data_IF_604739420846
#
_entry.id   IF_604739420846
#
_cell.length_a   1.000
_cell.length_b   1.000
_cell.length_c   1.000
_cell.angle_alpha   90.00
_cell.angle_beta   90.00
_cell.angle_gamma   90.00
#
_symmetry.space_group_name_H-M   'P 1'
#
loop_
_entity.id
_entity.type
_entity.pdbx_description
1 polymer ?
#
# COMPACT_ATOMS: atom_id res chain seq x y z
N UNK A 1 4.12 6.55 -30.64
CA UNK A 1 3.80 6.70 -29.37
C UNK A 1 3.82 7.71 -28.64
N UNK A 2 2.79 9.43 -29.02
CA UNK A 2 3.31 10.32 -28.29
C UNK A 2 3.04 9.97 -26.53
N UNK A 3 4.43 10.62 -25.73
CA UNK A 3 4.48 10.38 -24.64
C UNK A 3 3.43 11.65 -24.06
N UNK A 4 2.45 10.82 -23.78
CA UNK A 4 1.06 11.28 -22.44
C UNK A 4 1.52 11.87 -21.33
N UNK A 5 2.02 13.07 -21.55
CA UNK A 5 2.23 13.92 -20.18
C UNK A 5 2.81 13.31 -18.93
N UNK A 6 3.80 12.23 -19.52
CA UNK A 6 3.96 11.47 -18.11
C UNK A 6 5.31 12.40 -17.26
N UNK A 7 4.75 12.50 -15.85
CA UNK A 7 6.21 12.96 -15.14
C UNK A 7 7.49 12.94 -15.59
N UNK A 8 8.75 13.52 -15.13
CA UNK A 8 10.13 12.67 -15.11
C UNK A 8 10.17 12.22 -13.85
N UNK A 9 11.27 11.91 -13.32
CA UNK A 9 11.07 11.51 -12.00
C UNK A 9 11.29 12.82 -11.14
N UNK A 10 12.14 13.74 -11.83
CA UNK A 10 12.28 15.14 -10.97
C UNK A 10 10.81 15.64 -10.33
N UNK A 11 10.11 15.89 -11.74
CA UNK A 11 8.76 16.36 -11.59
C UNK A 11 8.24 15.31 -10.65
N UNK A 12 7.98 14.11 -10.49
CA UNK A 12 7.51 13.35 -9.45
C UNK A 12 7.73 13.72 -8.46
N UNK A 13 9.27 13.77 -7.75
CA UNK A 13 9.60 14.12 -6.48
C UNK A 13 9.10 15.05 -6.73
N UNK A 14 9.23 16.50 -7.07
CA UNK A 14 8.67 17.20 -6.28
C UNK A 14 6.96 17.61 -6.53
N UNK A 15 6.43 16.59 -7.01
CA UNK A 15 5.16 16.82 -7.15
C UNK A 15 4.33 16.91 -5.60
N UNK A 16 3.19 17.17 -4.66
CA UNK A 16 2.61 17.05 -3.87
C UNK A 16 2.04 15.15 -3.88
N UNK A 17 2.00 14.76 -2.63
CA UNK A 17 1.71 13.08 -2.88
C UNK A 17 0.09 13.56 -2.05
N UNK A 18 -0.21 12.22 -2.67
CA UNK A 18 -1.33 11.77 -1.86
C UNK A 18 -1.23 11.33 -0.63
N UNK A 19 -1.38 11.80 0.77
CA UNK A 19 -0.90 11.20 1.42
C UNK A 19 -1.90 9.78 2.02
N UNK A 20 -1.09 8.53 1.11
CA UNK A 20 -1.58 7.41 1.71
C UNK A 20 0.46 6.62 1.85
N UNK A 21 -0.32 5.81 2.92
CA UNK A 21 1.25 5.17 2.84
C UNK A 21 1.03 3.32 2.83
N UNK A 22 1.78 2.69 1.65
CA UNK A 22 0.99 1.09 1.67
C UNK A 22 2.52 0.60 2.80
N UNK A 23 2.03 -0.11 3.60
CA UNK A 23 2.63 -1.37 4.54
C UNK A 23 2.54 -2.73 4.14
N UNK A 24 4.01 -3.21 3.52
CA UNK A 24 3.48 -4.90 3.29
C UNK A 24 4.90 -5.27 4.28
N UNK A 25 3.60 -6.32 4.67
CA UNK A 25 4.05 -7.41 5.83
C UNK A 25 4.96 -8.35 5.69
N UNK A 26 5.70 -8.87 5.93
CA UNK A 26 5.87 -10.11 5.74
C UNK A 26 5.22 -11.07 4.13
N UNK A 27 5.99 -10.21 2.98
CA UNK A 27 5.26 -10.23 1.70
C UNK A 27 6.39 -11.27 1.31
N UNK A 28 6.12 -12.25 0.67
CA UNK A 28 6.92 -13.43 -0.01
C UNK A 28 7.85 -13.18 -1.63
N UNK A 29 6.50 -12.53 -2.33
CA UNK A 29 6.95 -12.39 -3.69
C UNK A 29 7.78 -10.81 -3.75
N UNK A 30 9.06 -10.75 -4.12
CA UNK A 30 9.47 -9.39 -4.51
C UNK A 30 8.82 -9.06 -5.54
N UNK A 31 8.22 -9.63 -6.43
CA UNK A 31 7.49 -9.39 -7.56
C UNK A 31 6.35 -8.39 -7.36
N UNK A 32 5.83 -9.15 -6.22
CA UNK A 32 4.49 -8.29 -6.13
C UNK A 32 5.24 -7.03 -5.42
N UNK A 33 5.83 -6.70 -4.25
CA UNK A 33 6.66 -5.29 -3.94
C UNK A 33 6.73 -4.70 -4.86
N UNK A 34 7.49 -5.16 -6.38
CA UNK A 34 7.53 -4.06 -7.80
C UNK A 34 6.31 -3.46 -8.15
N UNK A 35 5.06 -4.68 -8.30
CA UNK A 35 3.72 -4.08 -8.63
C UNK A 35 3.13 -3.37 -8.07
N UNK A 36 3.54 -3.13 -6.42
CA UNK A 36 2.73 -2.19 -5.79
C UNK A 36 2.81 -1.16 -5.27
N UNK A 37 4.87 -0.78 -5.91
CA UNK A 37 5.04 0.22 -6.11
C UNK A 37 5.08 0.84 -7.54
N UNK A 38 4.42 0.26 -8.36
CA UNK A 38 4.28 0.87 -9.57
C UNK A 38 2.47 1.43 -9.71
N UNK A 39 1.72 0.55 -8.59
CA UNK A 39 0.86 1.15 -8.13
C UNK A 39 0.85 2.59 -7.61
N UNK A 40 1.70 2.26 -6.33
CA UNK A 40 2.09 3.78 -5.86
C UNK A 40 2.46 4.82 -6.54
N UNK A 41 2.92 4.74 -7.59
CA UNK A 41 3.36 5.56 -8.94
C UNK A 41 2.42 6.33 -9.26
N UNK A 42 2.03 5.64 -10.10
CA UNK A 42 0.77 5.52 -10.92
C UNK A 42 -0.16 6.83 -9.99
N UNK A 43 -0.27 6.60 -9.05
CA UNK A 43 -1.44 7.33 -8.16
C UNK A 43 -0.86 8.56 -7.17
N UNK A 44 0.57 8.93 -7.17
CA UNK A 44 1.19 9.64 -6.42
C UNK A 44 1.54 9.67 -4.95
N UNK A 45 1.51 8.46 -4.72
CA UNK A 45 1.35 7.86 -3.06
C UNK A 45 2.44 8.19 -2.36
N UNK A 46 2.29 8.49 -1.19
CA UNK A 46 3.19 9.42 -0.29
C UNK A 46 4.34 8.51 -0.10
N UNK A 47 4.60 6.80 0.06
CA UNK A 47 4.96 5.79 0.15
C UNK A 47 4.79 4.52 0.27
N UNK A 48 5.94 3.44 0.34
CA UNK A 48 5.54 2.21 0.22
C UNK A 48 6.53 1.41 1.41
N UNK A 49 6.25 1.54 2.57
CA UNK A 49 7.13 0.93 3.44
C UNK A 49 6.89 -0.56 3.60
N UNK A 50 8.15 -1.38 4.09
CA UNK A 50 8.02 -2.53 4.00
C UNK A 50 8.58 -2.98 5.14
N UNK A 51 8.12 -4.27 6.03
CA UNK A 51 8.30 -4.85 6.89
C UNK A 51 8.88 -6.07 7.19
N UNK A 52 9.72 -6.57 7.90
CA UNK A 52 9.96 -7.84 8.13
C UNK A 52 10.76 -8.53 6.96
N UNK A 53 10.08 -9.68 6.74
CA UNK A 53 10.96 -10.29 5.37
C UNK A 53 11.17 -10.10 4.26
N UNK A 54 9.94 -8.79 4.31
CA UNK A 54 9.06 -8.33 2.54
C UNK A 54 10.48 -8.02 1.95
N UNK A 55 11.38 -8.07 0.99
CA UNK A 55 11.98 -7.68 -0.08
C UNK A 55 11.64 -6.31 -0.41
N UNK A 56 13.00 -5.55 -0.27
CA UNK A 56 13.05 -3.96 -0.48
C UNK A 56 13.84 -3.32 -1.52
N UNK A 57 13.47 -2.24 -2.30
CA UNK A 57 14.90 -1.71 -2.85
C UNK A 57 16.01 -1.17 -2.57
N UNK A 58 17.40 -1.80 -3.14
CA UNK A 58 17.09 -2.17 -4.53
C UNK A 58 17.67 -3.88 -4.29
N UNK A 59 16.81 -4.09 -5.13
CA UNK A 59 16.53 -5.93 -5.21
C UNK A 59 15.94 -6.00 -7.10
N UNK A 60 16.87 -7.25 -7.47
CA UNK A 60 16.74 -7.00 -8.77
C UNK A 60 14.85 -7.33 -9.32
N UNK A 61 14.57 -8.50 -8.36
CA UNK A 61 13.23 -8.89 -8.78
C UNK A 61 12.29 -7.94 -8.71
N UNK A 62 12.33 -6.70 -7.94
CA UNK A 62 11.74 -5.66 -7.47
C UNK A 62 11.54 -5.05 -8.88
N UNK A 63 12.59 -4.35 -9.21
CA UNK A 63 13.32 -3.63 -10.23
C UNK A 63 12.35 -4.20 -11.25
N UNK A 64 12.26 -5.42 -12.29
CA UNK A 64 11.80 -5.98 -13.32
C UNK A 64 9.88 -5.61 -13.24
N UNK A 65 9.18 -5.39 -12.24
CA UNK A 65 8.09 -5.41 -12.02
C UNK A 65 7.83 -3.73 -11.28
N UNK A 66 8.44 -3.48 -11.02
CA UNK A 66 8.53 -2.18 -10.49
C UNK A 66 8.25 -1.02 -11.89
N UNK A 67 9.61 -1.39 -12.76
CA UNK A 67 9.61 -0.39 -14.38
C UNK A 67 9.97 1.26 -14.14
N UNK A 68 10.76 1.15 -12.98
CA UNK A 68 11.28 2.40 -12.46
C UNK A 68 10.68 3.26 -11.74
N UNK A 69 9.52 2.84 -10.49
CA UNK A 69 8.82 3.09 -9.66
C UNK A 69 9.56 2.94 -8.71
N UNK A 70 10.64 2.12 -8.15
CA UNK A 70 11.43 1.75 -6.92
C UNK A 70 12.64 2.87 -7.23
N UNK A 71 12.53 3.17 -7.86
CA UNK A 71 13.29 4.53 -7.64
C UNK A 71 12.94 6.19 -8.06
N UNK A 72 11.49 6.15 -7.65
CA UNK A 72 10.75 7.21 -7.72
C UNK A 72 10.14 7.44 -6.44
N UNK A 73 9.18 6.48 -6.00
CA UNK A 73 8.64 6.31 -4.73
C UNK A 73 9.24 5.98 -3.52
N UNK A 74 9.00 7.11 -2.32
CA UNK A 74 9.70 6.91 -1.47
C UNK A 74 9.58 5.28 -0.61
N UNK A 75 10.48 4.72 -0.20
CA UNK A 75 10.48 3.35 0.63
C UNK A 75 11.28 3.70 1.76
N UNK A 76 10.66 2.79 2.65
CA UNK A 76 11.47 2.66 3.77
C UNK A 76 11.17 1.40 4.27
N UNK A 77 12.16 0.48 5.19
CA UNK A 77 12.27 -0.92 5.54
C UNK A 77 12.09 -0.92 7.49
N UNK A 78 11.44 -1.43 7.49
CA UNK A 78 11.52 -1.80 9.17
C UNK A 78 11.65 -3.04 9.54
N UNK A 79 12.27 -3.73 11.21
CA UNK A 79 12.58 -4.45 11.66
C UNK A 79 11.16 -5.63 11.38
N UNK A 80 9.60 -4.95 11.91
CA UNK A 80 8.60 -5.31 11.82
C UNK A 80 7.44 -4.25 11.77
N UNK A 81 6.34 -4.76 11.14
CA UNK A 81 5.20 -3.94 11.23
C UNK A 81 4.35 -3.24 12.47
N UNK A 82 4.98 -3.48 13.63
CA UNK A 82 4.95 -2.53 15.00
C UNK A 82 5.53 -1.34 14.63
N UNK A 83 6.94 -1.46 14.59
CA UNK A 83 7.82 -0.27 14.62
C UNK A 83 7.49 1.00 13.42
N UNK A 84 7.08 0.29 12.48
CA UNK A 84 6.27 0.98 10.93
C UNK A 84 4.51 1.90 11.33
N UNK A 85 4.06 1.04 11.96
CA UNK A 85 2.90 1.37 12.66
C UNK A 85 3.23 2.57 13.82
N UNK A 86 3.91 2.30 14.61
CA UNK A 86 4.58 3.53 15.85
C UNK A 86 4.92 4.82 15.53
N UNK A 87 5.61 4.66 13.91
CA UNK A 87 6.25 5.97 13.21
C UNK A 87 5.02 6.65 12.40
N UNK A 88 4.22 5.76 12.06
CA UNK A 88 3.14 6.34 11.35
C UNK A 88 2.33 7.16 11.80
N UNK A 89 1.91 6.14 13.49
CA UNK A 89 0.96 7.05 14.49
C UNK A 89 1.50 8.29 14.80
N UNK A 90 2.56 8.63 14.90
CA UNK A 90 3.56 10.20 15.16
C UNK A 90 3.15 10.59 14.27
N UNK A 91 2.84 10.09 13.00
CA UNK A 91 2.54 11.40 11.93
C UNK A 91 1.65 11.64 11.65
N UNK A 92 0.70 11.32 12.24
CA UNK A 92 -0.85 11.48 12.23
C UNK A 92 -1.22 10.52 11.44
N UNK A 93 -0.88 9.47 10.84
CA UNK A 93 -1.56 8.54 10.08
C UNK A 93 -2.72 7.55 10.93
N UNK A 94 -3.91 7.56 10.04
CA UNK A 94 -5.30 6.64 10.41
C UNK A 94 -4.42 5.27 9.96
N UNK A 95 -4.65 3.94 10.71
CA UNK A 95 -3.86 2.67 10.00
C UNK A 95 -5.04 1.43 10.14
N UNK A 96 -5.12 1.02 8.90
CA UNK A 96 -6.26 0.08 8.62
C UNK A 96 -5.18 -1.24 7.86
N UNK A 97 -5.77 -2.62 8.57
CA UNK A 97 -5.21 -3.54 7.74
C UNK A 97 -6.34 -3.82 6.53
N UNK A 98 -6.10 -4.29 5.28
CA UNK A 98 -6.25 -4.71 4.37
C UNK A 98 -6.65 -6.33 4.47
N UNK A 99 -7.82 -6.61 5.38
CA UNK A 99 -7.54 -8.15 5.87
C UNK A 99 -9.36 -8.15 6.03
N UNK A 100 -10.12 -9.51 5.97
CA UNK A 100 -11.37 -9.84 6.19
C UNK A 100 -11.20 -10.24 8.01
N UNK A 101 -12.08 -9.74 8.69
CA UNK A 101 -12.03 -10.04 10.26
C UNK A 101 -13.71 -9.43 10.75
N UNK A 102 -14.19 -9.75 11.69
CA UNK A 102 -15.42 -10.13 11.93
C UNK A 102 -15.49 -8.47 12.15
N UNK A 103 -15.21 -7.62 12.64
CA UNK A 103 -15.21 -5.76 12.41
C UNK A 103 -14.91 -5.50 11.69
N UNK A 104 -14.57 -5.35 10.41
CA UNK A 104 -13.68 -4.95 8.85
C UNK A 104 -14.75 -3.93 8.84
N UNK A 105 -14.66 -3.28 8.05
CA UNK A 105 -15.20 -1.61 7.02
C UNK A 105 -15.56 -2.64 5.59
N UNK A 106 -16.46 -2.55 5.00
CA UNK A 106 -16.53 -2.47 3.23
C UNK A 106 -15.99 -2.17 2.77
N UNK A 107 -14.83 -1.76 1.78
CA UNK A 107 -14.12 -0.97 0.76
C UNK A 107 -15.13 0.11 0.60
N UNK A 108 -16.07 -0.40 -0.13
CA UNK A 108 -16.72 0.67 -0.61
C UNK A 108 -17.61 1.72 0.19
N UNK A 109 -17.56 1.30 1.54
CA UNK A 109 -18.36 1.83 2.58
C UNK A 109 -17.43 2.94 3.19
N UNK A 110 -16.47 2.79 3.07
CA UNK A 110 -15.54 3.88 3.39
C UNK A 110 -15.46 4.95 2.96
N UNK A 111 -14.93 5.88 3.64
CA UNK A 111 -14.90 7.53 3.31
C UNK A 111 -14.04 8.14 3.90
N UNK A 112 -13.11 8.53 3.51
CA UNK A 112 -12.16 9.77 3.91
C UNK A 112 -12.06 10.80 3.57
N UNK A 113 -11.35 11.79 4.37
CA UNK A 113 -11.80 13.67 3.94
C UNK A 113 -9.84 13.28 3.02
N UNK A 114 -10.01 14.24 1.63
CA UNK A 114 -8.92 14.07 0.99
C UNK A 114 -7.42 14.24 1.68
N UNK A 115 -7.35 15.20 2.52
CA UNK A 115 -6.71 15.89 3.15
C UNK A 115 -5.80 14.43 4.63
N UNK A 116 -6.77 13.55 4.65
CA UNK A 116 -6.37 12.51 5.64
C UNK A 116 -5.22 11.64 5.62
N UNK A 117 -4.38 11.60 6.29
CA UNK A 117 -3.79 10.63 6.32
C UNK A 117 -3.64 9.42 6.59
N UNK A 118 -3.90 8.32 5.61
CA UNK A 118 -4.21 7.36 5.58
C UNK A 118 -3.04 6.06 5.34
N UNK A 119 -2.97 5.27 5.75
CA UNK A 119 -2.17 3.85 5.68
C UNK A 119 -2.68 2.76 5.65
N UNK A 120 -2.49 1.62 4.61
CA UNK A 120 -3.23 0.55 4.50
C UNK A 120 -1.86 -0.55 4.73
N UNK A 121 -2.22 -1.95 5.76
CA UNK A 121 -1.26 -2.97 5.83
C UNK A 121 -1.61 -3.69 5.17
N UNK A 122 -0.88 -4.54 3.92
CA UNK A 122 -1.07 -5.66 3.15
C UNK A 122 -0.59 -6.92 3.88
N UNK A 123 -0.67 -8.19 4.45
CA UNK A 123 -0.03 -9.13 5.05
C UNK A 123 0.52 -10.12 3.83
N UNK A 124 0.78 -10.96 4.40
CA UNK A 124 1.68 -12.70 3.81
C UNK A 124 0.72 -13.20 2.84
N UNK A 125 0.74 -13.60 1.78
CA UNK A 125 0.28 -14.04 0.69
C UNK A 125 -1.00 -15.28 1.56
N UNK A 126 -0.19 -15.67 2.36
CA UNK A 126 -0.88 -17.16 3.11
C UNK A 126 -1.37 -16.91 4.28
N UNK A 127 -0.81 -16.09 5.04
CA UNK A 127 -1.13 -16.18 6.57
C UNK A 127 -2.19 -14.95 6.83
N UNK A 128 -2.20 -13.77 5.72
CA UNK A 128 -2.69 -12.98 5.83
C UNK A 128 -1.68 -11.47 6.97
N UNK A 129 -2.41 -10.48 7.61
CA UNK A 129 -1.44 -9.81 8.38
C UNK A 129 -1.76 -10.08 9.26
N UNK A 130 -0.50 -10.32 10.26
CA UNK A 130 -0.38 -10.49 11.74
C UNK A 130 -1.54 -10.46 12.57
N UNK A 131 -2.10 -10.93 13.88
CA UNK A 131 -3.14 -11.15 14.44
C UNK A 131 -2.48 -9.70 15.49
N UNK A 132 -0.94 -9.53 15.93
CA UNK A 132 -0.42 -8.59 16.72
C UNK A 132 -0.61 -7.03 15.87
N UNK A 133 -0.45 -7.34 14.45
CA UNK A 133 -0.22 -6.30 13.49
C UNK A 133 -1.71 -5.55 13.81
N UNK A 134 -2.93 -6.69 13.49
CA UNK A 134 -4.33 -5.87 13.24
C UNK A 134 -4.56 -5.36 15.14
N UNK A 135 -3.83 -5.70 15.90
CA UNK A 135 -4.69 -5.24 17.27
C UNK A 135 -4.18 -3.88 17.17
N UNK A 136 -2.79 -3.16 16.48
CA UNK A 136 -2.37 -2.28 16.78
C UNK A 136 -3.12 -0.47 15.28
N UNK A 137 -3.60 -1.38 14.53
CA UNK A 137 -4.37 -0.74 13.03
C UNK A 137 -5.61 0.02 14.18
N UNK A 138 -6.10 1.02 13.65
CA UNK A 138 -7.10 1.86 13.80
C UNK A 138 -9.04 0.79 12.94
N UNK A 139 -8.50 0.10 12.46
CA UNK A 139 -9.29 -0.81 12.21
C UNK A 139 -9.02 -1.79 10.95
N UNK A 140 -9.48 -2.49 10.59
CA UNK A 140 -9.95 -3.09 8.74
C UNK A 140 -10.85 -2.76 8.30
N UNK A 141 -10.39 -3.21 6.65
CA UNK A 141 -11.17 -2.49 5.77
C UNK A 141 -11.03 -4.02 4.77
N UNK A 142 -11.77 -4.22 4.46
CA UNK A 142 -12.01 -5.65 3.87
C UNK A 142 -12.62 -5.33 2.16
N UNK A 143 -12.23 -5.73 0.95
CA UNK A 143 -12.80 -5.92 -0.27
C UNK A 143 -13.80 -7.18 -0.45
N UNK A 144 -15.06 -6.71 -0.51
CA UNK A 144 -15.80 -7.71 -0.74
C UNK A 144 -15.95 -9.22 -2.09
N UNK A 145 -15.46 -10.02 -1.56
CA UNK A 145 -15.27 -11.22 -2.51
C UNK A 145 -16.18 -12.17 -2.73
N UNK A 146 -17.11 -12.39 -4.11
CA UNK A 146 -18.17 -13.00 -4.10
C UNK A 146 -18.52 -13.97 -4.26
N UNK A 147 -16.96 -14.77 -5.11
CA UNK A 147 -16.58 -16.36 -5.45
C UNK A 147 -16.11 -17.06 -4.76
N UNK A 148 -15.95 -18.21 -4.98
CA UNK A 148 -15.24 -19.48 -4.46
C UNK A 148 -14.15 -18.98 -3.54
N UNK A 149 -13.16 -18.23 -3.99
CA UNK A 149 -12.01 -18.12 -3.34
C UNK A 149 -11.45 -16.95 -2.37
N UNK A 150 -11.43 -17.02 -0.70
CA UNK A 150 -11.27 -16.08 -0.67
C UNK A 150 -10.05 -15.04 -0.29
N UNK A 151 -8.85 -14.67 -1.14
CA UNK A 151 -8.23 -13.97 -1.02
C UNK A 151 -7.66 -13.56 -2.71
N UNK A 152 -7.53 -12.22 -2.81
CA UNK A 152 -7.15 -11.80 -4.24
C UNK A 152 -5.59 -11.78 -4.33
N UNK A 153 -4.56 -12.16 -5.06
CA UNK A 153 -3.51 -11.70 -5.38
C UNK A 153 -3.01 -10.02 -4.62
N UNK A 154 -1.98 -10.12 -3.49
CA UNK A 154 -1.64 -9.02 -2.85
C UNK A 154 -1.64 -7.63 -3.66
N UNK A 155 -0.57 -7.60 -4.75
CA UNK A 155 -0.84 -6.54 -6.07
C UNK A 155 -2.22 -6.04 -6.40
N UNK A 156 -2.97 -6.98 -6.70
CA UNK A 156 -4.75 -6.92 -7.60
C UNK A 156 -4.97 -6.03 -6.20
N UNK A 157 -5.02 -7.23 -4.77
CA UNK A 157 -5.88 -6.11 -3.79
C UNK A 157 -5.65 -4.72 -3.56
N UNK A 158 -3.95 -4.26 -3.37
CA UNK A 158 -3.81 -2.67 -3.28
C UNK A 158 -3.90 -2.13 -4.38
N UNK A 159 -4.46 -2.58 -5.46
CA UNK A 159 -4.76 -1.95 -6.49
C UNK A 159 -6.01 -1.55 -6.51
N UNK A 160 -7.02 -2.09 -6.09
CA UNK A 160 -8.58 -2.11 -5.61
C UNK A 160 -8.47 -0.80 -4.31
N UNK A 161 -7.73 -1.16 -3.58
CA UNK A 161 -7.91 -0.59 -2.06
C UNK A 161 -6.97 1.02 -2.39
N UNK A 162 -6.28 1.08 -3.61
CA UNK A 162 -5.59 2.09 -3.60
C UNK A 162 -6.88 3.43 -4.58
N UNK A 163 -7.02 2.54 -5.48
CA UNK A 163 -8.24 3.11 -6.46
C UNK A 163 -9.31 3.41 -5.93
N UNK A 164 -9.62 2.83 -4.65
CA UNK A 164 -11.15 3.24 -4.20
C UNK A 164 -10.35 4.38 -2.95
N UNK A 165 -9.17 4.56 -2.26
CA UNK A 165 -9.16 5.98 -1.68
C UNK A 165 -8.72 6.47 -2.43
N UNK A 166 -8.29 6.78 -3.51
CA UNK A 166 -7.30 8.05 -4.58
C UNK A 166 -8.97 8.70 -5.25
N UNK A 167 -9.67 7.86 -6.02
CA UNK A 167 -10.79 8.44 -6.37
C UNK A 167 -11.76 9.41 -5.96
N UNK A 168 -11.95 9.74 -4.73
CA UNK A 168 -12.33 11.00 -4.43
C UNK A 168 -11.54 12.01 -4.20
N UNK A 169 -9.91 11.80 -4.46
CA UNK A 169 -8.94 12.90 -4.18
C UNK A 169 -8.89 13.35 -5.43
N UNK A 170 -9.21 12.34 -6.78
CA UNK A 170 -8.80 13.09 -7.97
C UNK A 170 -9.68 13.85 -8.31
N UNK A 171 -9.38 15.12 -8.54
CA UNK A 171 -10.48 15.89 -9.14
C UNK A 171 -10.01 16.61 -10.33
#
# INVERSE_FOLDING_TARGET
MEELGRKSVEEFRKSDKIPIIIVLENIRSAYNVGSVLRTADAFLLEAVYTTGYTAHPPHKEITKTALGADETVRTKHFKNAGEAIEELKKEGYRIFAAEQAEKSLKLHAVSFQPEEKIAIVFGNEVTGVEQHTIHLCDGCIEIPQLGMKHSLNIATAAGVVVWELVRTRIV
#
